data_IF_223810999349
#
_entry.id   IF_223810999349
#
_cell.length_a   1.000
_cell.length_b   1.000
_cell.length_c   1.000
_cell.angle_alpha   90.00
_cell.angle_beta   90.00
_cell.angle_gamma   90.00
#
_symmetry.space_group_name_H-M   'P 1'
#
loop_
_entity.id
_entity.type
_entity.pdbx_description
1 polymer ?
#
# COMPACT_ATOMS: atom_id res chain seq x y z
N UNK A 1 -5.17 10.86 16.80
CA UNK A 1 -5.23 12.19 17.53
C UNK A 1 -4.16 12.82 17.13
N UNK A 2 -5.52 14.06 16.26
CA UNK A 2 -4.46 15.12 15.36
C UNK A 2 -3.55 15.74 16.43
N UNK A 3 -2.45 15.79 15.88
CA UNK A 3 -1.33 16.84 16.83
C UNK A 3 -0.77 17.84 16.29
N UNK A 4 -0.94 19.19 16.98
CA UNK A 4 -0.61 19.63 16.49
C UNK A 4 0.46 20.48 17.61
N UNK A 5 1.34 21.59 16.88
CA UNK A 5 2.55 21.70 17.59
C UNK A 5 1.93 23.14 18.54
N UNK A 6 2.43 23.67 19.19
CA UNK A 6 1.73 25.09 19.51
C UNK A 6 2.58 26.57 18.93
N UNK A 7 1.17 27.07 18.00
CA UNK A 7 1.63 28.10 17.47
C UNK A 7 0.96 29.30 17.83
N UNK A 8 1.72 30.77 17.49
CA UNK A 8 1.23 31.84 17.76
C UNK A 8 0.95 32.88 16.56
N UNK A 9 0.54 32.09 15.59
CA UNK A 9 0.40 32.43 14.02
C UNK A 9 -0.61 31.24 13.49
N UNK A 10 -1.87 31.78 12.88
CA UNK A 10 -2.66 30.55 12.17
C UNK A 10 -3.76 31.36 11.48
N UNK A 11 -4.27 30.64 10.47
CA UNK A 11 -5.32 31.69 9.37
C UNK A 11 -6.43 30.46 9.31
N UNK A 12 -7.50 30.63 9.21
CA UNK A 12 -8.54 30.13 9.05
C UNK A 12 -9.65 31.12 7.78
N UNK A 13 -9.40 30.18 6.94
CA UNK A 13 -10.43 30.70 5.60
C UNK A 13 -11.17 30.00 4.77
N UNK A 14 -12.81 30.22 5.05
CA UNK A 14 -14.22 29.35 4.57
C UNK A 14 -14.62 30.23 4.04
N UNK A 15 -15.22 29.59 2.91
CA UNK A 15 -17.09 29.85 2.16
C UNK A 15 -17.81 29.25 2.90
N UNK A 16 -18.84 30.29 2.69
CA UNK A 16 -19.83 29.87 3.08
C UNK A 16 -21.12 30.84 3.57
N UNK A 17 -22.33 30.64 4.59
CA UNK A 17 -23.15 31.93 5.03
C UNK A 17 -23.88 30.86 6.27
N UNK A 18 -23.88 32.29 6.93
CA UNK A 18 -24.68 31.66 8.31
C UNK A 18 -26.25 31.68 7.30
N UNK A 19 -27.65 30.51 8.14
CA UNK A 19 -28.75 30.94 7.75
C UNK A 19 -29.42 32.25 8.50
N UNK A 20 -30.10 33.13 7.40
CA UNK A 20 -30.86 34.13 8.31
C UNK A 20 -32.01 33.31 9.32
N UNK A 21 -32.18 32.40 9.34
CA UNK A 21 -33.15 30.98 10.20
C UNK A 21 -32.68 30.91 11.72
N UNK A 22 -31.19 30.83 11.56
CA UNK A 22 -30.38 30.81 12.64
C UNK A 22 -30.88 31.07 13.84
N UNK A 23 -31.02 30.92 14.95
CA UNK A 23 -31.30 31.01 16.56
C UNK A 23 -30.44 31.66 17.09
N UNK A 24 -30.70 33.06 17.76
CA UNK A 24 -30.27 33.92 18.50
C UNK A 24 -29.74 33.34 20.00
N UNK A 25 -28.13 33.55 20.11
CA UNK A 25 -28.00 33.02 21.15
C UNK A 25 -28.33 33.74 22.52
N UNK A 26 -28.66 33.86 23.50
CA UNK A 26 -28.88 34.71 24.64
C UNK A 26 -27.92 34.38 25.40
N UNK A 27 -27.80 35.63 25.86
CA UNK A 27 -26.11 36.57 26.80
C UNK A 27 -25.60 35.63 27.38
N UNK A 28 -24.41 35.60 27.39
CA UNK A 28 -23.33 34.07 28.09
C UNK A 28 -23.74 32.61 27.14
N UNK A 29 -24.26 32.39 26.47
CA UNK A 29 -24.45 31.28 25.68
C UNK A 29 -23.31 31.20 24.47
N UNK A 30 -22.25 30.60 24.65
CA UNK A 30 -21.17 30.65 23.25
C UNK A 30 -21.57 29.83 22.63
N UNK A 31 -21.62 30.09 20.95
CA UNK A 31 -21.81 29.50 19.99
C UNK A 31 -21.49 29.45 18.93
N UNK A 32 -20.23 28.00 18.94
CA UNK A 32 -18.92 28.91 18.44
C UNK A 32 -18.13 27.54 17.58
N UNK A 33 -17.57 27.37 16.58
CA UNK A 33 -16.39 27.71 16.09
C UNK A 33 -16.23 27.34 14.78
N UNK A 34 -15.69 27.83 13.86
CA UNK A 34 -14.79 27.03 12.35
C UNK A 34 -13.52 27.33 12.39
N UNK A 35 -12.67 27.14 13.35
CA UNK A 35 -11.25 27.53 13.61
C UNK A 35 -11.07 26.74 14.32
N UNK A 36 -9.55 26.87 15.58
CA UNK A 36 -9.43 26.91 16.85
C UNK A 36 -10.50 27.07 17.85
N UNK A 37 -10.36 26.43 19.24
CA UNK A 37 -11.40 26.35 19.87
C UNK A 37 -11.60 28.20 21.10
N UNK A 38 -11.09 29.30 20.21
CA UNK A 38 -10.89 30.44 20.61
C UNK A 38 -11.56 31.41 19.95
N UNK A 39 -11.98 31.05 18.58
CA UNK A 39 -11.84 32.01 17.71
C UNK A 39 -12.97 31.69 16.61
N UNK A 40 -14.28 32.62 16.27
CA UNK A 40 -15.49 32.64 16.37
C UNK A 40 -16.29 33.62 16.19
N UNK A 41 -16.91 33.24 14.29
CA UNK A 41 -18.08 34.04 14.04
C UNK A 41 -19.36 33.96 14.57
N UNK A 42 -20.05 34.83 15.04
CA UNK A 42 -21.29 34.48 15.85
C UNK A 42 -22.59 35.26 15.68
N UNK A 43 -23.67 34.86 16.00
CA UNK A 43 -25.47 35.38 16.25
C UNK A 43 -25.09 35.72 17.70
N UNK A 44 -24.95 36.69 18.67
CA UNK A 44 -24.99 36.86 19.89
C UNK A 44 -25.92 38.43 19.97
N UNK A 45 -26.44 39.18 21.27
CA UNK A 45 -26.95 39.57 21.69
C UNK A 45 -26.91 41.18 21.86
N UNK A 46 -25.84 40.91 21.50
CA UNK A 46 -24.47 42.28 22.24
C UNK A 46 -25.01 43.81 21.14
N UNK A 47 -25.97 44.38 21.94
CA UNK A 47 -26.66 45.81 20.94
C UNK A 47 -27.27 45.51 20.07
N UNK A 48 -27.87 43.95 19.53
CA UNK A 48 -29.19 44.07 18.81
C UNK A 48 -28.70 43.87 17.15
N UNK A 49 -27.64 43.39 17.32
CA UNK A 49 -26.79 42.81 15.64
C UNK A 49 -25.94 41.29 15.99
N UNK A 50 -25.54 40.91 14.89
CA UNK A 50 -24.54 39.83 14.29
C UNK A 50 -23.18 40.49 14.77
N UNK A 51 -22.11 39.33 15.30
CA UNK A 51 -20.63 40.05 15.22
C UNK A 51 -19.51 38.95 15.51
N UNK A 52 -18.68 38.95 14.54
CA UNK A 52 -16.97 38.57 14.85
C UNK A 52 -16.49 38.89 16.01
N UNK A 53 -17.02 37.49 16.66
CA UNK A 53 -15.62 37.61 18.16
C UNK A 53 -14.61 36.96 18.26
N UNK A 54 -13.41 36.68 19.24
CA UNK A 54 -13.10 36.11 19.95
C UNK A 54 -12.88 36.24 20.92
N UNK A 55 -12.46 35.18 21.83
CA UNK A 55 -12.26 34.56 23.10
C UNK A 55 -10.94 34.38 23.57
N UNK A 56 -10.40 34.92 24.78
CA UNK A 56 -8.88 33.88 25.36
C UNK A 56 -8.91 34.24 26.58
N UNK A 57 -10.29 34.35 27.00
CA UNK A 57 -10.38 34.34 28.52
C UNK A 57 -11.00 36.08 28.47
N UNK A 58 -10.97 37.21 27.72
CA UNK A 58 -11.67 38.64 27.22
C UNK A 58 -12.33 38.17 25.77
N UNK A 59 -13.50 38.18 26.17
CA UNK A 59 -14.74 38.88 24.65
C UNK A 59 -13.91 40.03 24.02
N UNK A 60 -13.80 39.77 22.64
CA UNK A 60 -13.31 40.76 21.61
C UNK A 60 -14.24 40.93 20.50
N UNK A 61 -15.23 41.70 20.65
CA UNK A 61 -16.33 42.16 19.25
C UNK A 61 -15.93 42.89 18.16
N UNK A 62 -15.79 42.31 17.61
CA UNK A 62 -16.08 43.09 15.76
C UNK A 62 -17.30 43.55 15.67
N UNK A 63 -16.95 43.94 14.01
CA UNK A 63 -18.32 44.70 13.40
C UNK A 63 -19.70 43.94 13.16
N UNK A 64 -20.56 44.77 12.94
CA UNK A 64 -21.66 43.64 13.26
C UNK A 64 -22.11 43.24 11.38
N UNK A 65 -22.50 42.11 11.36
CA UNK A 65 -22.22 40.65 10.10
C UNK A 65 -23.42 40.77 9.61
N UNK A 66 -24.36 41.11 9.97
CA UNK A 66 -26.10 40.98 9.90
C UNK A 66 -26.32 41.34 8.14
N UNK A 67 -25.74 41.98 7.44
CA UNK A 67 -25.92 42.06 6.26
C UNK A 67 -25.14 40.88 5.46
N UNK A 68 -24.69 39.73 6.16
CA UNK A 68 -24.34 38.32 5.35
C UNK A 68 -24.80 37.60 5.59
N UNK A 69 -26.01 37.55 6.39
CA UNK A 69 -26.94 36.38 6.53
C UNK A 69 -27.72 36.06 5.18
N UNK A 70 -27.15 34.60 4.96
CA UNK A 70 -27.86 33.97 3.73
C UNK A 70 -27.06 34.41 2.44
N UNK A 71 -25.78 35.20 2.33
CA UNK A 71 -24.83 35.37 1.62
C UNK A 71 -23.81 34.81 1.55
N UNK A 72 -23.56 33.79 0.30
CA UNK A 72 -22.07 33.28 0.35
C UNK A 72 -21.14 34.19 0.70
N UNK A 73 -20.36 33.97 1.04
CA UNK A 73 -19.46 34.98 1.97
C UNK A 73 -17.86 34.37 1.89
N UNK A 74 -16.65 35.04 1.88
CA UNK A 74 -15.62 34.22 2.13
C UNK A 74 -15.25 34.96 3.65
N UNK A 75 -15.14 34.22 4.63
CA UNK A 75 -14.43 34.22 6.08
C UNK A 75 -12.59 34.04 6.15
N UNK A 76 -12.22 35.03 6.76
CA UNK A 76 -10.88 34.65 6.96
C UNK A 76 -10.89 35.36 8.58
N UNK A 77 -10.06 34.35 8.93
CA UNK A 77 -9.55 34.64 10.23
C UNK A 77 -7.95 34.79 10.89
N UNK A 78 -7.47 35.66 10.41
CA UNK A 78 -5.99 35.88 11.01
C UNK A 78 -5.35 35.98 12.38
N UNK A 79 -4.98 35.45 12.68
CA UNK A 79 -4.27 35.08 14.43
C UNK A 79 -2.90 35.28 14.11
N UNK A 80 -2.06 36.29 14.46
CA UNK A 80 -0.57 36.38 15.03
C UNK A 80 -0.11 36.52 16.17
N UNK A 81 1.35 36.86 17.08
CA UNK A 81 1.45 36.72 18.42
C UNK A 81 0.94 37.94 18.78
N UNK A 82 0.71 38.94 18.06
CA UNK A 82 0.07 40.15 18.71
C UNK A 82 -1.00 40.89 17.92
N UNK A 83 -1.70 40.28 17.20
CA UNK A 83 -2.36 41.12 16.16
C UNK A 83 -3.98 40.09 15.51
N UNK A 84 -5.08 40.46 15.66
CA UNK A 84 -6.26 39.38 15.21
C UNK A 84 -6.88 40.77 14.26
N UNK A 85 -7.44 39.44 13.17
CA UNK A 85 -8.02 40.43 12.07
C UNK A 85 -8.72 39.82 11.79
N UNK A 86 -10.08 39.67 11.31
CA UNK A 86 -11.26 38.80 10.56
C UNK A 86 -11.53 39.70 8.94
N UNK A 87 -12.70 38.97 8.51
CA UNK A 87 -12.56 39.57 7.15
C UNK A 87 -13.77 38.98 6.49
N UNK A 88 -14.52 39.30 6.24
CA UNK A 88 -15.47 38.97 5.47
C UNK A 88 -15.15 39.41 3.57
N UNK A 89 -15.20 39.06 2.85
CA UNK A 89 -15.10 39.49 1.70
C UNK A 89 -13.91 40.14 1.36
N UNK A 90 -12.82 39.97 2.16
CA UNK A 90 -11.78 40.79 2.16
C UNK A 90 -11.79 42.26 2.82
N UNK A 91 -13.21 42.63 3.58
CA UNK A 91 -13.00 43.65 3.92
C UNK A 91 -13.04 43.36 5.42
N UNK A 92 -12.30 44.08 6.34
CA UNK A 92 -11.78 44.13 7.74
C UNK A 92 -13.23 44.11 8.55
N UNK A 93 -12.92 43.49 9.59
CA UNK A 93 -14.31 43.51 10.45
C UNK A 93 -13.87 43.76 11.89
N UNK A 94 -13.66 45.47 12.14
CA UNK A 94 -12.90 46.13 13.27
C UNK A 94 -13.20 45.20 14.59
N UNK A 95 -12.04 44.63 14.97
CA UNK A 95 -12.18 43.98 16.27
C UNK A 95 -11.74 44.99 17.24
N UNK A 96 -12.12 45.48 18.21
CA UNK A 96 -11.78 46.25 19.52
C UNK A 96 -10.79 46.09 20.61
N UNK A 97 -9.79 46.00 20.59
CA UNK A 97 -9.03 45.95 21.85
C UNK A 97 -7.62 45.52 21.36
N UNK A 98 -6.50 44.75 22.34
CA UNK A 98 -5.38 44.37 21.47
C UNK A 98 -4.75 42.94 22.19
N UNK A 99 -6.04 41.78 21.60
CA UNK A 99 -5.71 40.13 22.46
C UNK A 99 -4.69 40.01 22.24
N UNK A 100 -4.00 39.00 23.01
CA UNK A 100 -2.78 38.16 22.87
C UNK A 100 -3.17 36.57 23.11
N UNK A 101 -2.69 35.93 21.89
CA UNK A 101 -3.07 34.61 21.80
C UNK A 101 -1.72 33.83 21.51
N UNK A 102 -2.31 32.59 21.71
CA UNK A 102 -0.98 31.46 21.81
C UNK A 102 -2.00 30.47 21.52
N UNK A 103 -1.98 29.15 20.22
CA UNK A 103 -2.68 28.12 20.61
C UNK A 103 -1.36 27.26 21.02
N UNK A 104 -2.40 26.25 22.02
CA UNK A 104 -2.16 25.05 22.69
C UNK A 104 -1.35 24.00 21.99
N UNK A 105 -0.39 23.13 21.82
CA UNK A 105 -0.20 22.40 21.38
C UNK A 105 -1.24 21.29 21.18
N UNK A 106 -2.00 20.49 20.37
CA UNK A 106 -2.94 19.44 20.38
C UNK A 106 -4.32 20.37 20.32
N UNK A 107 -4.74 21.29 20.11
CA UNK A 107 -5.18 22.60 20.13
C UNK A 107 -6.42 21.63 19.25
N UNK A 108 -7.69 21.97 19.69
CA UNK A 108 -9.19 20.98 19.09
C UNK A 108 -9.21 22.27 17.85
N UNK A 109 -9.55 21.87 16.47
CA UNK A 109 -9.95 22.99 15.47
C UNK A 109 -11.66 21.67 15.70
N UNK A 110 -12.51 22.95 15.56
CA UNK A 110 -14.39 22.72 15.94
C UNK A 110 -14.44 23.58 14.90
N UNK A 111 -15.50 22.56 14.49
CA UNK A 111 -16.39 22.48 12.75
C UNK A 111 -17.79 22.92 13.46
N UNK A 112 -18.85 23.75 13.75
CA UNK A 112 -19.89 23.79 14.01
C UNK A 112 -20.36 23.35 15.38
N UNK A 113 -20.06 23.22 16.07
CA UNK A 113 -20.46 22.92 17.61
C UNK A 113 -19.40 22.92 18.72
N UNK A 114 -19.73 23.64 19.20
CA UNK A 114 -18.60 24.69 20.92
C UNK A 114 -18.68 23.49 21.76
N UNK A 115 -19.88 23.28 22.36
CA UNK A 115 -19.71 22.50 23.73
C UNK A 115 -21.74 21.87 24.06
N UNK A 116 -21.86 20.76 24.80
CA UNK A 116 -22.95 20.55 25.00
C UNK A 116 -24.08 21.65 25.57
N UNK A 117 -24.10 23.18 25.80
CA UNK A 117 -24.59 24.20 26.33
C UNK A 117 -24.67 25.71 25.18
N UNK A 118 -23.91 25.34 23.91
CA UNK A 118 -23.97 25.95 23.39
C UNK A 118 -24.97 26.15 22.00
N UNK A 119 -25.17 26.89 20.98
CA UNK A 119 -25.92 27.12 19.88
C UNK A 119 -24.94 26.43 18.60
N UNK A 120 -25.17 25.23 17.60
CA UNK A 120 -24.53 25.04 16.47
C UNK A 120 -24.41 25.97 15.65
N UNK A 121 -23.48 26.17 15.21
CA UNK A 121 -23.61 26.57 13.60
C UNK A 121 -24.82 26.54 12.71
N UNK A 122 -25.57 26.99 12.06
CA UNK A 122 -26.97 26.90 11.21
C UNK A 122 -26.60 27.86 9.80
N UNK A 123 -26.39 26.90 8.73
CA UNK A 123 -25.81 27.58 7.75
C UNK A 123 -24.97 26.74 6.60
N UNK A 124 -24.21 27.16 5.99
CA UNK A 124 -23.75 26.12 4.53
C UNK A 124 -22.05 26.26 4.89
N UNK A 125 -21.31 25.58 4.56
CA UNK A 125 -19.97 25.85 4.51
C UNK A 125 -19.32 24.88 3.38
N UNK A 126 -18.83 25.69 2.47
CA UNK A 126 -18.89 24.83 0.89
C UNK A 126 -17.05 24.67 0.93
N UNK A 127 -16.39 25.33 1.58
CA UNK A 127 -14.81 25.20 1.63
C UNK A 127 -13.44 25.87 2.65
N UNK A 128 -13.11 25.19 3.49
CA UNK A 128 -12.14 25.05 4.41
C UNK A 128 -11.27 25.32 4.55
N UNK A 129 -9.96 25.98 4.66
CA UNK A 129 -8.77 26.08 4.02
C UNK A 129 -8.09 26.44 5.89
N UNK A 130 -7.33 25.96 6.31
CA UNK A 130 -6.49 25.90 7.45
C UNK A 130 -5.24 26.17 7.48
N UNK A 131 -4.48 27.06 7.70
CA UNK A 131 -2.87 27.36 7.70
C UNK A 131 -1.77 27.58 8.80
N UNK A 132 -0.98 26.69 9.53
CA UNK A 132 -0.59 27.22 10.47
C UNK A 132 0.33 28.63 10.62
N UNK A 133 -0.13 29.34 9.86
CA UNK A 133 0.53 30.73 10.05
C UNK A 133 -0.62 31.71 9.55
N UNK A 134 0.21 32.94 10.16
CA UNK A 134 -0.60 34.29 9.69
C UNK A 134 -0.21 34.74 8.11
N UNK A 135 -1.28 34.45 7.38
CA UNK A 135 -1.40 35.27 6.08
C UNK A 135 -1.12 36.71 5.62
N UNK A 136 -0.28 37.03 5.08
CA UNK A 136 -0.12 38.67 4.42
C UNK A 136 -1.64 38.89 3.80
N UNK A 137 -1.98 40.01 3.79
CA UNK A 137 -2.65 40.60 3.27
C UNK A 137 -2.79 39.89 1.49
N UNK A 138 -2.06 40.53 1.32
CA UNK A 138 -1.66 39.69 -0.40
C UNK A 138 -1.82 38.44 -0.78
N UNK A 139 -1.47 37.52 0.24
CA UNK A 139 -1.53 36.10 0.37
C UNK A 139 -3.11 35.40 0.33
N UNK A 140 -3.86 36.31 1.29
CA UNK A 140 -5.04 36.19 1.60
C UNK A 140 -5.80 36.83 0.38
N UNK A 141 -5.39 37.77 0.49
CA UNK A 141 -6.55 38.07 -0.99
C UNK A 141 -6.53 37.25 -1.96
N UNK A 142 -5.63 36.56 -2.69
CA UNK A 142 -5.33 35.56 -3.39
C UNK A 142 -6.23 34.32 -3.31
N UNK A 143 -6.29 34.07 -2.07
CA UNK A 143 -7.21 32.88 -1.75
C UNK A 143 -8.96 33.10 -1.31
N UNK A 144 -9.14 34.54 -0.88
CA UNK A 144 -10.19 35.17 -0.88
C UNK A 144 -10.78 35.78 -2.07
N UNK A 145 -9.73 35.61 -3.35
CA UNK A 145 -10.32 35.87 -4.69
C UNK A 145 -10.75 34.88 -5.29
N UNK A 146 -9.89 33.45 -5.01
CA UNK A 146 -10.19 31.98 -5.63
C UNK A 146 -11.37 31.35 -4.98
N UNK A 147 -11.38 31.77 -3.88
CA UNK A 147 -12.96 31.50 -2.79
C UNK A 147 -14.15 31.96 -3.51
N UNK A 148 -13.95 33.54 -3.29
CA UNK A 148 -15.23 34.63 -3.68
C UNK A 148 -15.83 34.39 -5.55
N UNK A 149 -15.06 33.98 -6.27
CA UNK A 149 -14.87 33.50 -7.80
C UNK A 149 -16.08 31.79 -7.62
N UNK A 150 -16.93 32.25 -8.78
CA UNK A 150 -16.99 31.30 -9.21
C UNK A 150 -16.77 30.20 -9.79
N UNK A 151 -16.81 28.86 -9.37
CA UNK A 151 -16.15 27.63 -9.78
C UNK A 151 -16.52 27.72 -11.63
N UNK A 152 -15.11 27.09 -12.24
CA UNK A 152 -15.55 27.44 -13.67
C UNK A 152 -16.37 26.43 -14.06
N UNK A 153 -17.51 26.69 -14.69
CA UNK A 153 -18.08 25.35 -15.86
C UNK A 153 -17.14 24.30 -15.71
N UNK A 154 -17.89 22.85 -15.07
CA UNK A 154 -17.09 21.71 -14.80
C UNK A 154 -16.16 21.38 -16.21
N UNK A 155 -15.33 21.63 -16.64
CA UNK A 155 -14.53 20.98 -17.44
C UNK A 155 -13.84 19.78 -16.94
N UNK A 156 -14.21 19.00 -17.44
CA UNK A 156 -13.40 17.68 -16.72
C UNK A 156 -11.72 18.03 -16.21
N UNK A 157 -11.54 18.13 -14.65
CA UNK A 157 -10.02 18.15 -14.47
C UNK A 157 -9.21 17.02 -14.92
N UNK A 158 -8.52 17.87 -16.08
CA UNK A 158 -7.67 16.60 -16.98
C UNK A 158 -6.10 16.86 -15.76
N UNK A 159 -6.33 15.54 -14.97
CA UNK A 159 -5.16 15.48 -14.31
C UNK A 159 -3.64 14.74 -14.54
N UNK A 160 -3.72 16.01 -14.80
CA UNK A 160 -1.67 15.78 -15.94
C UNK A 160 -1.04 15.74 -14.87
N UNK A 161 -1.28 16.19 -13.59
CA UNK A 161 -0.49 16.15 -12.31
C UNK A 161 -0.95 14.04 -11.30
N UNK A 162 -0.19 14.10 -10.12
CA UNK A 162 -0.27 13.06 -9.15
C UNK A 162 -1.62 13.73 -8.50
N UNK A 163 -2.20 13.15 -8.58
CA UNK A 163 -3.44 13.87 -7.90
C UNK A 163 -5.11 12.55 -7.47
N UNK A 164 -6.10 13.30 -6.74
CA UNK A 164 -7.52 12.25 -6.85
C UNK A 164 -8.18 13.34 -7.45
N UNK A 165 -8.94 12.89 -8.21
CA UNK A 165 -10.34 14.19 -8.20
C UNK A 165 -11.81 13.39 -7.21
N UNK A 166 -12.27 14.19 -6.99
CA UNK A 166 -13.66 13.80 -6.29
C UNK A 166 -15.02 13.71 -6.45
N UNK A 167 -15.35 12.91 -6.50
CA UNK A 167 -17.29 13.64 -7.26
C UNK A 167 -18.27 12.88 -6.35
N UNK A 168 -19.26 13.63 -6.38
CA UNK A 168 -19.89 13.37 -5.22
C UNK A 168 -21.77 13.04 -5.87
N UNK A 169 -21.98 11.87 -6.07
CA UNK A 169 -23.65 11.80 -6.11
C UNK A 169 -24.69 11.42 -4.76
N UNK A 170 -25.09 12.30 -4.62
CA UNK A 170 -26.00 12.18 -3.30
C UNK A 170 -25.18 11.87 -1.94
N UNK A 171 -25.48 10.34 -1.62
CA UNK A 171 -24.47 9.33 -0.55
C UNK A 171 -23.46 8.98 -1.08
N UNK A 172 -23.06 8.61 -2.32
CA UNK A 172 -22.25 8.03 -2.80
C UNK A 172 -20.68 9.13 -3.14
N UNK A 173 -19.49 8.57 -2.75
CA UNK A 173 -18.41 9.30 -3.11
C UNK A 173 -17.26 8.18 -4.05
N UNK A 174 -17.01 8.92 -5.21
CA UNK A 174 -16.37 8.65 -5.94
C UNK A 174 -14.73 8.97 -6.14
N UNK A 175 -13.40 8.41 -5.85
CA UNK A 175 -12.77 9.13 -6.17
C UNK A 175 -11.82 8.44 -7.56
N UNK A 176 -11.36 9.44 -8.24
CA UNK A 176 -10.88 9.21 -9.79
C UNK A 176 -9.11 9.71 -9.37
N UNK A 177 -8.23 8.45 -9.47
CA UNK A 177 -6.93 8.57 -9.28
C UNK A 177 -6.51 8.82 -10.80
N UNK A 178 -5.36 9.58 -10.37
CA UNK A 178 -4.47 9.67 -11.84
C UNK A 178 -3.76 8.37 -12.14
N UNK A 179 -3.63 8.24 -13.20
CA UNK A 179 -2.86 7.25 -13.54
C UNK A 179 -1.20 6.93 -13.63
N UNK A 180 -0.42 8.26 -13.08
CA UNK A 180 1.16 8.68 -12.81
C UNK A 180 0.87 8.62 -11.11
N UNK A 181 -0.47 8.00 -10.65
CA UNK A 181 -0.24 8.01 -8.91
C UNK A 181 -0.54 7.13 -8.23
N UNK A 182 0.13 6.80 -7.52
CA UNK A 182 -0.52 5.58 -6.20
C UNK A 182 -1.64 6.19 -5.32
N UNK A 183 -1.78 5.25 -4.72
CA UNK A 183 -3.19 5.68 -3.70
C UNK A 183 -2.53 5.00 -2.64
N UNK A 184 -2.69 5.76 -1.48
CA UNK A 184 -2.43 5.72 -0.24
C UNK A 184 -3.73 5.56 0.97
N UNK A 185 -4.45 4.79 1.92
CA UNK A 185 -4.69 4.94 3.11
C UNK A 185 -4.67 5.35 4.31
N UNK A 186 -5.36 5.84 4.96
CA UNK A 186 -5.08 5.68 6.35
C UNK A 186 -6.38 5.94 6.94
N UNK A 187 -6.42 5.52 8.50
CA UNK A 187 -7.16 5.85 9.81
C UNK A 187 -7.07 6.84 10.61
N UNK A 188 -5.94 7.42 10.80
CA UNK A 188 -5.41 8.42 11.91
C UNK A 188 -4.87 9.35 11.13
N UNK A 189 -4.10 9.32 9.84
CA UNK A 189 -3.22 10.83 9.50
C UNK A 189 -1.94 10.54 9.93
N UNK A 190 -1.31 9.19 10.32
CA UNK A 190 -0.05 8.84 10.90
C UNK A 190 0.31 7.48 10.10
N UNK A 191 -0.56 6.43 10.01
CA UNK A 191 -0.23 5.66 9.73
C UNK A 191 -0.21 4.75 8.54
N UNK A 192 0.19 5.30 6.81
CA UNK A 192 -0.03 5.05 5.80
C UNK A 192 0.03 3.79 4.76
N UNK A 193 -1.31 3.36 4.54
CA UNK A 193 -0.77 2.01 3.76
C UNK A 193 -1.32 2.18 2.34
N UNK A 194 -0.43 1.43 1.60
CA UNK A 194 -0.82 1.42 0.17
C UNK A 194 -2.37 0.73 -0.16
N UNK A 195 -3.04 1.32 -1.41
CA UNK A 195 -4.03 0.73 -1.64
C UNK A 195 -3.46 0.10 -3.02
N UNK A 196 -2.89 -1.74 -2.84
CA UNK A 196 -2.22 -1.88 -4.22
C UNK A 196 -3.26 -2.08 -5.28
N UNK A 197 -3.11 -1.97 -6.55
CA UNK A 197 -3.82 -2.16 -7.40
C UNK A 197 -4.91 -1.03 -7.54
N UNK A 198 -5.13 -0.02 -7.33
CA UNK A 198 -6.05 0.51 -6.81
C UNK A 198 -6.98 0.77 -8.41
N UNK A 199 -8.20 0.57 -8.40
CA UNK A 199 -8.65 0.85 -9.80
C UNK A 199 -8.76 2.50 -10.11
N UNK A 200 -8.40 2.88 -11.71
CA UNK A 200 -8.34 4.59 -11.72
C UNK A 200 -9.62 5.39 -11.34
N UNK A 201 -10.91 4.02 -10.76
CA UNK A 201 -12.10 5.28 -10.33
C UNK A 201 -12.16 4.05 -8.58
N UNK A 202 -12.40 4.57 -7.54
CA UNK A 202 -12.95 3.83 -6.31
C UNK A 202 -14.34 4.56 -5.92
N UNK A 203 -14.85 4.06 -5.60
CA UNK A 203 -16.46 4.07 -5.32
C UNK A 203 -16.50 4.10 -3.86
N UNK A 204 -16.58 4.49 -2.86
CA UNK A 204 -16.40 4.62 -1.40
C UNK A 204 -17.97 4.40 -0.81
N UNK A 205 -18.42 2.92 0.47
CA UNK A 205 -19.11 2.86 0.99
C UNK A 205 -20.26 4.56 1.32
N UNK A 206 -21.22 4.39 1.42
CA UNK A 206 -21.74 5.14 2.70
C UNK A 206 -21.84 5.43 3.83
N UNK A 207 -21.50 3.97 4.41
CA UNK A 207 -21.02 3.42 5.91
C UNK A 207 -20.17 2.98 5.97
N UNK A 208 -18.69 3.66 4.90
CA UNK A 208 -17.07 3.21 5.08
C UNK A 208 -17.05 4.20 7.04
N UNK A 209 -16.24 3.91 7.99
CA UNK A 209 -15.53 4.89 8.95
C UNK A 209 -14.71 5.53 8.20
N UNK A 210 -14.31 6.77 9.13
CA UNK A 210 -13.46 7.76 8.30
C UNK A 210 -12.11 7.52 7.90
N UNK A 211 -11.57 7.56 6.55
CA UNK A 211 -10.77 7.16 6.08
C UNK A 211 -9.82 8.12 5.18
N UNK A 212 -8.68 8.62 5.34
CA UNK A 212 -8.44 9.09 4.59
C UNK A 212 -7.30 9.19 3.73
N UNK A 213 -7.13 9.56 2.17
CA UNK A 213 -6.80 9.21 1.09
C UNK A 213 -6.01 10.14 0.58
N UNK A 214 -4.20 9.69 -0.01
CA UNK A 214 -3.37 10.85 -0.56
C UNK A 214 -2.95 9.93 -1.86
N UNK A 215 -2.90 10.60 -2.63
CA UNK A 215 -2.26 10.20 -4.11
C UNK A 215 -0.91 10.62 -3.70
N UNK A 216 0.41 9.88 -4.38
CA UNK A 216 1.78 9.99 -4.54
C UNK A 216 1.74 10.16 -5.39
N UNK A 217 3.24 10.19 -5.97
CA UNK A 217 4.02 9.92 -7.22
C UNK A 217 5.55 8.63 -7.13
N UNK A 218 5.55 8.73 -5.94
CA UNK A 218 6.45 7.86 -5.21
C UNK A 218 6.08 7.33 -3.60
N UNK A 219 6.58 5.69 -3.30
CA UNK A 219 6.22 5.26 -2.49
C UNK A 219 7.71 5.70 -1.60
N UNK A 220 7.87 6.41 -0.44
CA UNK A 220 9.15 6.71 -0.07
C UNK A 220 9.04 6.28 1.94
N UNK A 221 8.14 5.82 2.16
CA UNK A 221 7.92 4.74 3.11
C UNK A 221 7.73 3.35 2.73
N UNK A 222 8.19 2.61 3.63
CA UNK A 222 7.43 1.17 3.94
C UNK A 222 6.44 1.19 4.44
N UNK A 223 5.33 0.96 3.52
CA UNK A 223 4.53 0.49 4.17
C UNK A 223 3.96 -0.58 4.50
N UNK A 224 3.02 -1.39 5.41
CA UNK A 224 2.65 -2.23 5.84
C UNK A 224 1.66 -3.29 4.54
N UNK A 225 1.19 -4.38 3.81
CA UNK A 225 0.93 -5.16 2.86
C UNK A 225 2.00 -4.85 1.69
N UNK A 226 2.87 -4.06 1.33
CA UNK A 226 3.32 -4.20 0.15
C UNK A 226 3.68 -5.80 0.07
N UNK A 227 3.34 -5.73 -1.02
CA UNK A 227 3.36 -7.25 -2.07
C UNK A 227 3.85 -7.14 -2.98
N UNK A 228 4.95 -7.54 -4.27
CA UNK A 228 5.25 -7.96 -5.38
C UNK A 228 5.18 -9.12 -5.81
N UNK A 229 4.48 -9.50 -7.27
CA UNK A 229 5.01 -10.63 -7.92
C UNK A 229 5.36 -10.67 -9.13
N UNK A 230 5.89 -12.07 -9.85
CA UNK A 230 6.23 -12.40 -11.03
C UNK A 230 5.71 -13.49 -11.40
N UNK A 231 5.24 -13.69 -12.68
CA UNK A 231 4.60 -14.78 -13.40
C UNK A 231 6.55 -15.42 -14.22
N UNK A 232 6.59 -16.78 -14.27
CA UNK A 232 6.73 -17.30 -15.07
C UNK A 232 6.39 -17.89 -15.95
N UNK A 233 6.24 -17.70 -17.25
CA UNK A 233 5.26 -18.99 -17.86
C UNK A 233 6.40 -19.18 -18.92
N UNK A 234 5.89 -20.66 -19.50
CA UNK A 234 6.66 -21.45 -20.23
C UNK A 234 5.76 -22.75 -20.98
N UNK A 235 5.57 -23.56 -21.30
CA UNK A 235 4.48 -24.46 -21.48
C UNK A 235 3.07 -24.14 -19.94
N UNK A 236 3.94 -24.20 -18.84
CA UNK A 236 2.95 -23.97 -17.91
C UNK A 236 3.22 -22.48 -16.94
N UNK A 237 2.52 -21.98 -16.31
CA UNK A 237 3.09 -20.76 -15.01
C UNK A 237 3.38 -20.66 -13.79
N UNK A 238 4.11 -20.66 -13.26
CA UNK A 238 4.90 -20.22 -11.73
C UNK A 238 4.77 -18.98 -11.18
N UNK A 239 4.64 -18.69 -10.27
CA UNK A 239 4.55 -17.28 -9.71
C UNK A 239 5.28 -16.99 -8.48
N UNK A 240 5.79 -15.96 -8.54
CA UNK A 240 6.76 -15.52 -7.23
C UNK A 240 6.41 -14.84 -6.53
N UNK A 241 5.86 -14.29 -5.07
CA UNK A 241 4.76 -13.48 -4.37
C UNK A 241 6.26 -13.19 -3.05
N UNK A 242 6.71 -11.76 -3.38
CA UNK A 242 7.05 -11.40 -1.92
C UNK A 242 6.63 -10.08 -1.06
N UNK A 243 6.83 -10.24 0.08
CA UNK A 243 6.47 -9.51 1.10
C UNK A 243 7.64 -8.63 1.87
N UNK A 244 7.30 -6.96 1.81
CA UNK A 244 8.20 -6.36 1.71
C UNK A 244 8.24 -6.32 3.53
N UNK A 245 7.41 -6.66 3.83
CA UNK A 245 7.04 -6.11 5.45
C UNK A 245 7.98 -7.14 6.14
N UNK A 246 7.62 -8.33 5.97
CA UNK A 246 7.77 -9.67 6.67
C UNK A 246 8.99 -10.24 5.61
N UNK A 247 9.54 -10.36 4.72
CA UNK A 247 10.32 -10.55 4.03
C UNK A 247 10.02 -12.27 3.64
N UNK A 248 8.55 -12.51 3.50
CA UNK A 248 8.19 -13.48 3.03
C UNK A 248 7.92 -13.64 1.62
N UNK A 249 9.03 -14.98 0.81
CA UNK A 249 8.86 -14.93 -0.67
C UNK A 249 7.97 -16.41 -0.66
N UNK A 250 6.79 -16.44 -1.27
CA UNK A 250 6.03 -17.75 -1.63
C UNK A 250 6.25 -18.35 -3.41
N UNK A 251 6.49 -19.30 -3.20
CA UNK A 251 6.62 -19.84 -5.08
C UNK A 251 5.69 -20.66 -4.86
N UNK A 252 4.69 -20.50 -5.71
CA UNK A 252 3.72 -21.46 -6.68
C UNK A 252 3.52 -21.84 -7.48
N UNK A 253 3.32 -22.58 -8.27
CA UNK A 253 2.93 -23.33 -9.55
C UNK A 253 2.94 -24.40 -9.66
N UNK A 254 2.68 -25.89 -10.54
CA UNK A 254 1.83 -26.76 -10.62
C UNK A 254 2.08 -27.79 -9.99
N UNK A 255 1.01 -28.49 -9.81
CA UNK A 255 1.35 -30.16 -9.38
C UNK A 255 2.54 -30.80 -9.78
N UNK A 256 3.05 -31.50 -9.39
CA UNK A 256 4.04 -32.75 -10.02
C UNK A 256 4.47 -33.01 -10.62
N UNK A 257 5.59 -31.51 -10.47
CA UNK A 257 6.29 -31.23 -11.34
C UNK A 257 7.19 -31.94 -11.47
N UNK A 258 7.56 -32.48 -12.38
CA UNK A 258 8.93 -33.49 -12.68
C UNK A 258 10.37 -33.10 -12.77
N UNK A 259 11.45 -33.87 -12.32
CA UNK A 259 12.71 -33.63 -12.17
C UNK A 259 13.65 -34.76 -12.82
N UNK A 260 14.88 -33.62 -13.22
CA UNK A 260 15.89 -34.64 -14.20
C UNK A 260 17.06 -35.16 -12.74
N UNK A 261 17.18 -36.16 -13.05
CA UNK A 261 18.73 -36.81 -12.06
C UNK A 261 20.10 -36.25 -12.57
N UNK A 262 20.54 -35.50 -11.88
CA UNK A 262 21.78 -35.09 -12.50
C UNK A 262 23.41 -35.17 -11.44
N UNK A 263 24.45 -36.11 -12.02
CA UNK A 263 25.28 -36.64 -11.44
C UNK A 263 26.77 -35.86 -11.67
N UNK A 264 26.99 -35.27 -12.26
CA UNK A 264 27.86 -35.14 -13.45
C UNK A 264 28.52 -33.68 -11.79
N UNK A 265 30.14 -33.92 -12.31
CA UNK A 265 31.15 -33.26 -11.23
C UNK A 265 30.86 -33.51 -9.70
N UNK A 266 29.97 -34.88 -9.66
CA UNK A 266 30.28 -35.43 -8.14
C UNK A 266 28.65 -35.22 -7.35
N UNK A 267 28.02 -34.28 -8.65
CA UNK A 267 26.66 -33.99 -7.53
C UNK A 267 25.42 -35.18 -7.51
N UNK A 268 24.83 -34.93 -6.66
CA UNK A 268 23.34 -36.10 -6.41
C UNK A 268 22.14 -35.26 -6.41
N UNK A 269 21.81 -34.84 -7.73
CA UNK A 269 20.64 -34.31 -7.24
C UNK A 269 20.12 -34.00 -8.40
N UNK A 270 18.31 -33.14 -8.32
CA UNK A 270 17.98 -33.15 -9.33
C UNK A 270 17.26 -32.00 -9.59
N UNK A 271 16.66 -31.78 -10.62
CA UNK A 271 16.72 -30.32 -10.95
C UNK A 271 15.99 -30.47 -12.19
N UNK A 272 15.21 -29.03 -12.25
CA UNK A 272 14.11 -29.00 -13.89
C UNK A 272 14.24 -27.25 -13.97
N UNK A 273 14.21 -26.44 -15.48
CA UNK A 273 14.02 -25.66 -15.85
C UNK A 273 12.89 -24.78 -15.34
N UNK A 274 13.20 -23.49 -14.92
CA UNK A 274 11.88 -22.62 -14.64
C UNK A 274 11.62 -21.87 -15.65
N UNK A 275 12.46 -20.94 -16.48
CA UNK A 275 12.40 -20.64 -17.31
C UNK A 275 13.27 -21.03 -18.51
N UNK A 276 12.74 -20.74 -19.74
CA UNK A 276 13.51 -21.00 -20.89
C UNK A 276 13.60 -19.78 -21.47
N UNK A 277 15.08 -19.52 -21.89
CA UNK A 277 15.53 -18.52 -22.86
C UNK A 277 16.08 -17.40 -22.49
N UNK A 278 16.24 -17.54 -21.23
CA UNK A 278 17.41 -16.30 -20.96
C UNK A 278 16.76 -14.94 -20.30
N UNK A 279 14.87 -15.28 -20.35
CA UNK A 279 14.18 -14.08 -19.98
C UNK A 279 14.06 -14.32 -18.30
N UNK A 280 15.09 -13.68 -17.33
CA UNK A 280 15.26 -13.47 -15.81
C UNK A 280 13.76 -13.37 -15.41
N UNK A 281 12.83 -13.86 -14.72
CA UNK A 281 11.78 -13.69 -13.45
C UNK A 281 11.98 -12.24 -12.84
N UNK A 282 12.60 -11.37 -13.09
CA UNK A 282 12.73 -9.84 -12.79
C UNK A 282 12.86 -9.95 -11.28
N UNK A 283 12.18 -9.94 -10.83
CA UNK A 283 11.75 -10.15 -9.17
C UNK A 283 12.24 -10.88 -8.57
N UNK A 284 12.56 -12.47 -9.15
CA UNK A 284 13.73 -13.48 -8.22
C UNK A 284 14.83 -13.30 -8.17
N UNK A 285 14.97 -12.63 -9.26
CA UNK A 285 16.45 -12.26 -9.74
C UNK A 285 16.87 -11.31 -9.19
N UNK A 286 16.20 -10.08 -8.90
CA UNK A 286 16.56 -9.22 -7.89
C UNK A 286 16.66 -9.02 -6.32
N UNK A 287 15.54 -10.60 -5.80
CA UNK A 287 15.70 -10.48 -4.77
C UNK A 287 16.83 -11.90 -4.24
N UNK A 288 16.98 -12.67 -4.98
CA UNK A 288 18.48 -13.39 -4.86
C UNK A 288 19.48 -12.45 -4.58
N UNK A 289 19.73 -11.72 -5.73
CA UNK A 289 21.02 -10.85 -6.18
C UNK A 289 21.41 -9.85 -5.01
N UNK A 290 20.07 -9.81 -4.12
CA UNK A 290 20.10 -8.81 -3.02
C UNK A 290 19.95 -8.98 -1.36
N UNK A 291 19.21 -11.00 -1.53
CA UNK A 291 19.57 -11.16 -0.20
C UNK A 291 20.42 -11.34 0.81
N UNK A 292 20.55 -10.83 2.10
CA UNK A 292 21.30 -10.53 2.42
C UNK A 292 22.25 -11.96 3.20
N UNK A 293 21.74 -12.44 3.12
CA UNK A 293 21.67 -14.22 3.44
C UNK A 293 22.46 -14.94 2.06
N UNK A 294 22.45 -14.64 0.81
CA UNK A 294 22.97 -15.07 -0.48
C UNK A 294 24.02 -16.09 -0.21
N UNK A 295 25.53 -15.90 1.20
CA UNK A 295 26.22 -16.49 0.79
C UNK A 295 26.49 -17.99 2.04
N UNK A 296 25.62 -17.69 3.27
CA UNK A 296 24.90 -18.26 4.12
C UNK A 296 24.25 -19.36 3.03
N UNK A 297 23.23 -18.94 2.47
CA UNK A 297 22.38 -20.14 1.57
C UNK A 297 22.87 -20.89 0.62
N UNK A 298 24.06 -19.90 -0.24
CA UNK A 298 24.99 -20.86 -1.04
C UNK A 298 26.08 -21.38 -0.06
N UNK A 299 26.38 -21.62 0.51
CA UNK A 299 27.18 -22.72 1.72
C UNK A 299 26.21 -23.98 1.86
N UNK A 300 24.90 -23.44 2.45
CA UNK A 300 23.97 -24.48 2.85
C UNK A 300 23.47 -25.67 1.35
N UNK A 301 23.63 -25.03 0.42
CA UNK A 301 23.09 -25.92 -0.49
C UNK A 301 24.98 -26.58 -1.46
N UNK A 302 25.92 -26.51 -0.93
CA UNK A 302 26.65 -27.38 -0.96
C UNK A 302 26.99 -28.17 -0.31
N UNK A 303 27.18 -27.84 1.27
CA UNK A 303 26.93 -29.13 2.66
C UNK A 303 25.81 -29.75 1.96
N UNK A 304 24.58 -29.54 0.93
CA UNK A 304 23.97 -30.66 0.77
C UNK A 304 23.85 -31.18 -0.62
N UNK A 305 24.98 -31.30 -1.00
CA UNK A 305 25.45 -32.03 -2.38
C UNK A 305 25.74 -31.52 -3.63
N UNK A 306 25.82 -29.76 -3.47
CA UNK A 306 25.14 -29.40 -4.66
C UNK A 306 26.93 -28.81 -5.55
N UNK A 307 28.00 -30.03 -5.16
CA UNK A 307 29.44 -29.88 -4.58
C UNK A 307 30.04 -29.32 -5.84
N UNK A 308 29.62 -29.33 -7.09
CA UNK A 308 29.94 -28.60 -8.65
C UNK A 308 29.93 -26.98 -9.12
N UNK A 309 28.45 -26.18 -7.96
CA UNK A 309 28.04 -24.97 -8.34
C UNK A 309 28.98 -23.93 -7.59
N UNK A 310 30.30 -24.11 -7.12
CA UNK A 310 31.23 -23.30 -6.41
C UNK A 310 31.35 -21.56 -6.80
N UNK A 311 31.17 -21.50 -8.56
CA UNK A 311 31.72 -20.27 -9.00
C UNK A 311 30.80 -18.78 -8.80
N UNK A 312 31.16 -18.31 -8.76
CA UNK A 312 30.18 -16.83 -8.19
C UNK A 312 29.03 -16.47 -9.26
N UNK A 313 28.75 -17.48 -10.16
CA UNK A 313 27.76 -17.21 -11.34
C UNK A 313 26.50 -17.84 -11.00
N UNK A 314 26.49 -18.66 -9.52
CA UNK A 314 25.75 -19.40 -9.04
C UNK A 314 24.96 -18.64 -8.03
N UNK A 315 23.97 -18.46 -7.39
CA UNK A 315 23.42 -18.03 -6.51
C UNK A 315 22.23 -18.91 -6.42
N UNK A 316 21.56 -18.81 -4.94
CA UNK A 316 20.92 -19.98 -4.42
C UNK A 316 19.78 -19.52 -3.73
N UNK A 317 18.71 -19.83 -3.55
CA UNK A 317 17.84 -19.64 -2.44
C UNK A 317 16.93 -20.97 -1.81
N UNK A 318 16.81 -21.77 -0.92
CA UNK A 318 17.03 -22.18 0.03
C UNK A 318 15.38 -22.16 0.66
N UNK A 319 14.54 -23.30 -0.10
CA UNK A 319 13.01 -23.49 0.06
C UNK A 319 12.45 -23.97 0.85
N UNK A 320 11.53 -23.53 2.16
CA UNK A 320 11.11 -24.74 3.09
C UNK A 320 9.57 -25.12 2.10
N UNK A 321 9.10 -26.09 2.22
CA UNK A 321 8.04 -26.75 1.66
C UNK A 321 6.88 -26.65 2.82
N UNK A 322 5.63 -25.40 2.04
CA UNK A 322 4.75 -25.47 2.62
C UNK A 322 3.27 -26.90 2.86
N UNK A 323 2.81 -26.60 3.64
CA UNK A 323 1.82 -28.10 4.45
C UNK A 323 0.65 -28.94 3.25
N UNK A 324 1.17 -28.00 1.80
CA UNK A 324 0.33 -28.70 0.93
C UNK A 324 1.03 -28.89 -0.19
N UNK A 325 2.38 -29.05 -0.28
CA UNK A 325 3.60 -29.46 -0.92
C UNK A 325 3.50 -31.35 -0.68
N UNK A 326 3.73 -31.97 -1.56
CA UNK A 326 4.12 -32.92 -1.98
C UNK A 326 4.94 -33.47 -2.61
N UNK A 327 5.97 -34.22 -1.94
CA UNK A 327 6.91 -34.67 -3.31
C UNK A 327 6.82 -36.64 -3.06
N UNK A 328 6.85 -37.11 -4.24
CA UNK A 328 6.54 -37.82 -4.93
C UNK A 328 7.87 -38.87 -5.71
N UNK A 329 7.71 -39.93 -5.09
CA UNK A 329 8.83 -40.74 -5.84
C UNK A 329 8.66 -42.13 -6.09
N UNK A 330 8.83 -42.89 -7.63
CA UNK A 330 8.62 -43.96 -8.03
C UNK A 330 9.85 -44.85 -8.49
N UNK A 331 9.80 -45.84 -7.65
CA UNK A 331 11.25 -46.63 -8.25
C UNK A 331 10.68 -47.62 -9.22
N UNK A 332 9.78 -47.55 -10.08
CA UNK A 332 9.60 -48.27 -11.01
C UNK A 332 10.05 -48.00 -12.33
N UNK A 333 11.27 -49.04 -13.05
CA UNK A 333 11.88 -48.89 -14.23
C UNK A 333 11.12 -48.87 -14.94
N UNK A 334 11.16 -48.15 -16.10
CA UNK A 334 10.19 -48.14 -17.35
C UNK A 334 10.51 -49.86 -18.08
N UNK A 335 9.54 -49.85 -18.47
CA UNK A 335 9.28 -51.51 -18.77
C UNK A 335 10.49 -51.89 -20.46
N UNK A 336 10.48 -51.29 -21.62
CA UNK A 336 11.25 -51.20 -22.33
C UNK A 336 12.06 -49.83 -21.92
N UNK A 337 13.23 -49.92 -22.61
CA UNK A 337 14.29 -48.70 -23.06
C UNK A 337 13.71 -48.02 -23.97
N UNK A 338 13.95 -47.36 -23.66
CA UNK A 338 13.33 -45.89 -25.18
C UNK A 338 11.57 -45.40 -25.23
N UNK A 339 10.89 -46.30 -24.27
CA UNK A 339 9.54 -45.37 -24.37
C UNK A 339 9.60 -44.32 -23.22
N UNK A 340 8.65 -43.39 -24.26
CA UNK A 340 8.66 -41.79 -23.50
C UNK A 340 7.30 -41.73 -22.32
N UNK A 341 6.37 -42.63 -22.59
CA UNK A 341 5.43 -42.72 -21.94
C UNK A 341 5.01 -44.64 -20.57
N UNK A 342 6.13 -44.17 -20.22
CA UNK A 342 6.16 -45.00 -18.86
C UNK A 342 5.28 -45.15 -17.57
N UNK A 343 4.55 -43.52 -17.58
CA UNK A 343 3.56 -43.80 -16.75
C UNK A 343 2.99 -42.54 -16.74
N UNK A 344 1.57 -42.43 -16.60
CA UNK A 344 0.96 -40.94 -16.91
C UNK A 344 1.22 -40.01 -15.62
N UNK A 345 1.47 -39.01 -16.19
CA UNK A 345 1.76 -38.12 -15.23
C UNK A 345 0.73 -37.58 -14.07
N UNK A 346 0.78 -38.27 -12.57
CA UNK A 346 -0.28 -38.27 -11.79
C UNK A 346 -0.81 -39.77 -11.25
N UNK A 347 -0.24 -40.52 -11.54
CA UNK A 347 -0.78 -42.11 -11.75
C UNK A 347 -0.85 -41.99 -9.96
N UNK A 348 -1.31 -43.30 -10.11
CA UNK A 348 -1.24 -44.35 -8.74
C UNK A 348 0.12 -45.09 -8.19
N UNK A 349 1.51 -44.55 -9.21
CA UNK A 349 2.10 -45.39 -8.84
C UNK A 349 3.55 -44.76 -8.05
N UNK A 350 3.39 -43.60 -7.65
CA UNK A 350 4.29 -42.88 -7.42
C UNK A 350 3.64 -42.86 -5.52
N UNK A 351 4.83 -43.41 -4.73
CA UNK A 351 4.94 -43.22 -3.17
C UNK A 351 5.68 -41.73 -2.95
N UNK A 352 4.01 -41.39 -1.67
CA UNK A 352 4.47 -39.45 -0.75
C UNK A 352 5.49 -40.02 0.04
N UNK A 353 6.47 -38.87 0.11
CA UNK A 353 7.51 -39.13 0.87
C UNK A 353 7.27 -37.79 1.69
N UNK A 354 8.02 -37.99 3.03
CA UNK A 354 8.04 -37.08 4.00
C UNK A 354 9.02 -35.70 3.37
N UNK A 355 8.24 -34.81 2.69
CA UNK A 355 8.43 -33.75 2.02
C UNK A 355 9.47 -32.85 2.98
N UNK A 356 9.03 -32.60 3.87
CA UNK A 356 9.99 -31.82 5.52
C UNK A 356 11.04 -31.75 5.54
N UNK A 357 11.72 -33.17 5.28
CA UNK A 357 12.79 -33.46 5.73
C UNK A 357 13.65 -33.29 4.57
N UNK A 358 13.01 -32.97 3.27
CA UNK A 358 13.30 -33.33 1.75
C UNK A 358 14.52 -31.47 1.49
N UNK A 359 15.45 -31.85 0.85
CA UNK A 359 16.47 -30.10 0.73
C UNK A 359 16.06 -29.56 -0.68
N UNK A 360 15.20 -28.37 -0.69
CA UNK A 360 14.88 -27.86 -2.07
C UNK A 360 15.32 -26.46 -1.88
N UNK A 361 15.90 -26.32 -3.25
CA UNK A 361 16.22 -24.73 -3.57
C UNK A 361 15.73 -24.50 -5.35
N UNK A 362 15.87 -23.20 -4.93
CA UNK A 362 15.96 -22.04 -6.21
C UNK A 362 17.20 -21.56 -6.60
N UNK A 363 17.88 -22.15 -7.74
CA UNK A 363 19.59 -21.89 -8.03
C UNK A 363 19.49 -20.92 -9.77
N UNK A 364 20.17 -20.01 -9.12
CA UNK A 364 20.26 -19.03 -10.37
C UNK A 364 21.52 -19.49 -11.35
N UNK A 365 21.65 -19.26 -12.05
CA UNK A 365 23.24 -19.40 -13.14
C UNK A 365 23.23 -17.85 -14.01
N UNK A 366 23.89 -17.00 -13.23
CA UNK A 366 24.28 -15.70 -14.03
C UNK A 366 25.12 -15.72 -15.01
N UNK A 367 25.44 -16.81 -15.39
CA UNK A 367 26.18 -17.00 -17.10
C UNK A 367 24.78 -17.48 -17.96
N UNK A 368 24.03 -18.17 -17.71
CA UNK A 368 23.03 -17.78 -19.10
C UNK A 368 21.84 -16.92 -18.59
N UNK A 369 21.94 -16.78 -17.62
CA UNK A 369 20.41 -16.59 -17.07
C UNK A 369 18.93 -17.44 -16.48
N UNK A 370 19.06 -18.80 -16.24
CA UNK A 370 18.03 -19.49 -16.15
C UNK A 370 18.16 -19.65 -14.61
N UNK A 371 16.76 -19.98 -14.26
CA UNK A 371 16.67 -20.32 -13.10
C UNK A 371 15.93 -21.79 -13.02
N UNK A 372 16.45 -22.69 -11.66
CA UNK A 372 16.13 -24.38 -11.86
C UNK A 372 15.51 -23.67 -10.18
N UNK A 373 14.53 -25.28 -10.09
CA UNK A 373 13.81 -25.51 -9.38
C UNK A 373 14.91 -26.68 -8.72
N UNK A 374 15.36 -26.79 -7.82
CA UNK A 374 16.15 -28.64 -7.65
C UNK A 374 15.78 -29.09 -5.94
N UNK A 375 15.90 -30.08 -6.17
CA UNK A 375 15.21 -31.27 -4.80
C UNK A 375 16.52 -32.16 -4.82
N UNK A 376 16.71 -31.90 -3.44
CA UNK A 376 17.74 -33.85 -3.14
C UNK A 376 18.81 -33.15 -2.61
N UNK A 377 19.76 -33.96 -3.05
CA UNK A 377 21.37 -34.08 -2.45
C UNK A 377 21.21 -36.00 -1.09
N UNK A 378 21.66 -35.77 -0.12
CA UNK A 378 21.00 -37.14 0.52
C UNK A 378 20.23 -36.69 1.36
N UNK A 379 19.41 -35.74 1.52
CA UNK A 379 18.48 -35.64 1.80
C UNK A 379 16.75 -36.62 1.19
N UNK A 380 17.10 -36.64 -0.50
CA UNK A 380 15.83 -37.26 -0.92
C UNK A 380 16.09 -38.66 -0.61
N UNK A 381 17.45 -39.35 -1.22
CA UNK A 381 17.77 -40.75 -0.98
C UNK A 381 17.46 -41.13 0.16
N UNK A 382 17.25 -40.68 2.00
CA UNK A 382 17.32 -40.88 2.72
C UNK A 382 15.68 -40.95 2.66
N UNK A 383 14.95 -40.02 2.23
CA UNK A 383 13.49 -40.80 2.49
C UNK A 383 12.95 -41.51 1.25
N UNK A 384 13.46 -41.40 0.46
CA UNK A 384 12.79 -42.26 -0.79
C UNK A 384 13.44 -43.93 -0.31
N UNK A 385 14.57 -43.94 0.49
CA UNK A 385 15.22 -45.35 0.86
C UNK A 385 16.09 -45.44 -0.16
N UNK A 386 15.94 -45.59 -1.39
CA UNK A 386 17.32 -45.75 -2.25
C UNK A 386 16.79 -44.92 -3.52
N UNK A 387 17.68 -44.39 -4.65
CA UNK A 387 18.00 -43.54 -5.38
C UNK A 387 16.92 -43.37 -6.55
N UNK A 388 15.54 -42.92 -6.80
CA UNK A 388 15.09 -43.39 -7.99
C UNK A 388 15.74 -43.55 -9.31
N UNK A 389 14.81 -44.24 -10.29
CA UNK A 389 15.93 -44.32 -11.59
C UNK A 389 15.52 -43.50 -12.57
N UNK A 390 15.37 -42.33 -12.29
CA UNK A 390 14.99 -41.29 -13.29
C UNK A 390 16.07 -40.40 -13.42
N UNK A 391 16.82 -39.94 -14.81
CA UNK A 391 17.56 -39.72 -15.57
C UNK A 391 17.41 -38.15 -16.20
N UNK A 392 15.62 -37.84 -16.39
CA UNK A 392 15.77 -36.63 -17.23
C UNK A 392 15.93 -36.71 -18.64
N UNK A 393 16.51 -38.28 -18.98
CA UNK A 393 16.20 -38.53 -20.45
C UNK A 393 14.80 -38.20 -21.08
N UNK A 394 13.90 -38.11 -21.96
CA UNK A 394 13.07 -39.04 -22.48
C UNK A 394 12.68 -40.13 -21.99
N UNK A 395 13.41 -41.21 -21.94
CA UNK A 395 12.93 -42.44 -21.85
C UNK A 395 12.63 -42.94 -20.19
N UNK A 396 13.22 -41.86 -18.94
CA UNK A 396 13.73 -41.82 -17.82
C UNK A 396 13.37 -40.73 -17.23
N UNK A 397 11.97 -39.88 -17.63
CA UNK A 397 11.47 -38.78 -17.10
C UNK A 397 11.20 -39.51 -15.24
N UNK A 398 11.07 -40.51 -14.92
CA UNK A 398 10.32 -41.60 -14.15
C UNK A 398 11.22 -41.38 -13.04
N UNK A 399 11.27 -40.66 -11.91
CA UNK A 399 11.99 -40.79 -10.01
C UNK A 399 11.46 -39.61 -9.61
N UNK A 400 11.44 -38.84 -9.54
CA UNK A 400 11.09 -37.58 -8.42
C UNK A 400 10.25 -36.62 -9.62
N UNK A 401 8.65 -36.46 -8.36
CA UNK A 401 7.72 -35.43 -8.87
C UNK A 401 7.64 -34.11 -7.78
N UNK A 402 6.95 -33.39 -7.58
CA UNK A 402 7.09 -32.59 -6.34
C UNK A 402 5.89 -31.30 -7.22
N UNK A 403 4.99 -31.09 -6.14
CA UNK A 403 4.37 -30.18 -5.83
C UNK A 403 5.01 -28.87 -5.76
N UNK A 404 4.75 -27.43 -6.45
CA UNK A 404 5.88 -26.18 -6.87
C UNK A 404 4.92 -25.52 -5.45
N UNK A 405 4.69 -25.73 -3.89
CA UNK A 405 4.67 -24.75 -3.11
C UNK A 405 5.34 -24.56 -2.03
N UNK A 406 5.85 -23.48 -2.56
CA UNK A 406 7.10 -23.70 -1.31
C UNK A 406 7.21 -21.93 -0.74
N UNK A 407 8.01 -21.82 0.35
CA UNK A 407 8.25 -20.46 1.13
C UNK A 407 9.55 -20.26 1.10
N UNK A 408 10.28 -19.20 1.56
CA UNK A 408 11.37 -18.95 2.32
C UNK A 408 11.38 -17.39 2.76
N UNK A 409 12.51 -17.13 3.63
CA UNK A 409 12.42 -15.29 3.94
C UNK A 409 13.73 -15.16 3.28
N UNK A 410 13.42 -13.92 2.88
CA UNK A 410 14.36 -12.94 2.37
C UNK A 410 14.71 -12.06 2.29
N UNK A 411 15.34 -11.29 3.36
CA UNK A 411 16.13 -9.93 4.36
C UNK A 411 16.75 -9.21 3.27
N UNK A 412 16.08 -8.17 3.25
CA UNK A 412 16.75 -7.13 2.65
C UNK A 412 17.05 -5.70 2.97
N UNK A 413 18.16 -5.53 2.78
CA UNK A 413 18.57 -4.14 2.90
C UNK A 413 17.39 -3.05 3.00
N UNK A 414 17.18 -1.72 3.79
CA UNK A 414 16.02 -0.93 3.80
C UNK A 414 16.41 0.34 2.04
N UNK A 415 17.36 -0.14 1.87
CA UNK A 415 18.11 0.75 0.34
C UNK A 415 17.43 0.05 -0.30
N UNK A 416 17.84 -1.40 -0.58
CA UNK A 416 17.18 -2.57 -1.51
C UNK A 416 15.73 -2.64 -1.74
N UNK A 417 15.21 -2.88 -0.08
CA UNK A 417 13.40 -2.46 -0.24
C UNK A 417 13.24 -1.01 -0.68
N UNK A 418 13.42 -0.17 -1.00
CA UNK A 418 13.27 1.28 -2.04
C UNK A 418 13.86 0.87 -3.14
N UNK A 419 14.51 0.21 -3.58
CA UNK A 419 14.91 0.02 -4.86
C UNK A 419 13.75 -1.13 -5.48
N UNK A 420 13.22 -2.03 -4.56
CA UNK A 420 12.29 -2.46 -5.11
C UNK A 420 11.03 -2.06 -5.35
N UNK A 421 10.63 -0.97 -4.30
CA UNK A 421 9.31 -0.28 -4.62
C UNK A 421 9.64 0.72 -5.70
N UNK A 422 11.04 0.95 -6.16
CA UNK A 422 10.74 2.10 -7.14
C UNK A 422 10.85 1.36 -8.37
N UNK A 423 11.21 -0.05 -8.46
CA UNK A 423 11.39 -0.98 -9.88
C UNK A 423 10.11 -1.75 -10.25
N UNK A 424 8.99 -2.18 -9.24
CA UNK A 424 8.16 -2.88 -9.12
C UNK A 424 6.80 -2.53 -8.83
N UNK A 425 5.66 -2.79 -9.39
CA UNK A 425 4.47 -1.94 -9.12
C UNK A 425 3.56 -3.01 -7.86
N UNK A 426 3.54 -2.45 -6.45
CA UNK A 426 2.68 -3.30 -5.35
C UNK A 426 1.36 -3.94 -6.10
N UNK A 427 1.44 -4.94 -5.23
CA UNK A 427 0.13 -5.90 -5.96
C UNK A 427 -0.55 -6.19 -4.37
N UNK A 428 -1.68 -6.77 -4.50
CA UNK A 428 -2.54 -7.08 -3.73
C UNK A 428 -2.25 -8.53 -3.51
N UNK A 429 -1.65 -9.06 -2.37
CA UNK A 429 -1.56 -11.05 -1.59
C UNK A 429 -2.13 -11.74 -2.02
N UNK A 430 -1.86 -12.98 -3.08
CA UNK A 430 -2.29 -13.50 -3.09
C UNK A 430 -2.22 -14.90 -2.57
N UNK A 431 -1.01 -15.59 -1.72
CA UNK A 431 -0.34 -16.68 -1.23
C UNK A 431 -0.07 -16.18 0.19
N UNK A 432 -0.30 -17.33 0.94
CA UNK A 432 0.09 -17.26 2.22
C UNK A 432 0.82 -18.60 2.15
N UNK A 433 0.83 -19.13 4.24
CA UNK A 433 1.21 -20.39 4.51
C UNK A 433 0.48 -21.47 4.15
N UNK A 434 -1.15 -21.31 3.62
CA UNK A 434 -1.60 -22.25 3.07
C UNK A 434 -2.00 -22.41 1.92
N UNK A 435 -1.21 -21.86 1.19
CA UNK A 435 -1.39 -21.78 -0.33
C UNK A 435 -0.78 -23.34 -0.92
N UNK A 436 -0.96 -23.64 -1.99
CA UNK A 436 -1.04 -25.13 -2.72
C UNK A 436 -0.91 -24.93 -3.85
N UNK A 437 0.03 -25.72 -4.56
CA UNK A 437 0.03 -26.33 -5.78
C UNK A 437 -1.12 -25.99 -6.96
N UNK A 438 -1.36 -25.85 -8.09
CA UNK A 438 -2.05 -25.68 -8.68
C UNK A 438 -2.28 -27.03 -9.87
N UNK A 439 -3.59 -27.34 -10.20
CA UNK A 439 -3.63 -28.64 -11.65
C UNK A 439 -3.67 -27.83 -12.34
N UNK A 440 -2.55 -28.33 -13.62
CA UNK A 440 -2.08 -28.06 -15.05
C UNK A 440 -2.73 -28.95 -15.76
N UNK A 441 -4.33 -28.32 -16.02
CA UNK A 441 -5.02 -28.95 -17.20
C UNK A 441 -4.36 -28.89 -19.02
N UNK A 442 -4.10 -30.01 -19.20
CA UNK A 442 -3.36 -29.90 -20.26
C UNK A 442 -4.68 -29.09 -21.53
N UNK A 443 -4.11 -28.67 -22.45
CA UNK A 443 -5.21 -28.47 -23.83
C UNK A 443 -5.74 -30.00 -24.47
N UNK A 444 -6.68 -29.80 -24.78
CA UNK A 444 -7.12 -31.50 -25.51
C UNK A 444 -6.50 -31.59 -26.47
N UNK A 445 -5.90 -32.73 -26.66
CA UNK A 445 -5.29 -33.09 -28.02
C UNK A 445 -3.67 -32.83 -27.98
N UNK A 446 -3.08 -32.96 -26.59
CA UNK A 446 -1.50 -33.17 -26.37
C UNK A 446 -1.15 -33.98 -25.21
#
# INVERSE_FOLDING_TARGET
>A
TLSNDGSTSFTVIWRGQYSADAPFATSGTYAYNIGPNATSHQRDDGKGGFVVEQYNGTTYAGDDITAFDGVPTVWSSVLAENSHAFYANGQDLNLGGMPSYQLNAGASIILGAYSASGYDFVGEIEELLIFESALSASDRERIETYLGSTPPDEEEPVVDAPGIVIFREGNEVTIQISEQAHLLASEDLVNWSIIPEAAPELTLPADQGQQFFRAVDSISEISEGMVFRTRVSSDTWREAEYHLDTGAFYFIGEKSHGFDHYTSGGNDLWWCYMNTGGKGSGLIEFLMERNQDAEATKNRALDSGWLAYTGNAYGFLELEALPAQQTLVNHTAPETSGQNDTTEAYSEDYDVIDHKNVYYVLYKNGGNGHLYLGIGGPSLTEQAGALPPGDGSPNRDNGVRGDVAFKTVIPLSDADKQALIETFTPMTPAYNDTSGAYHYMHPEGL
#
